data_IF_220261863599
#
_entry.id   IF_220261863599
#
_cell.length_a   1.000
_cell.length_b   1.000
_cell.length_c   1.000
_cell.angle_alpha   90.00
_cell.angle_beta   90.00
_cell.angle_gamma   90.00
#
_symmetry.space_group_name_H-M   'P 1'
#
loop_
_entity.id
_entity.type
_entity.pdbx_description
1 polymer ?
#
# COMPACT_ATOMS: atom_id res chain seq x y z
N UNK A 1 -10.47 -0.84 14.87
CA UNK A 1 -10.27 -0.12 16.22
C UNK A 1 -8.93 -0.31 16.23
N UNK A 2 -8.15 -1.35 17.07
CA UNK A 2 -6.67 -1.84 17.78
C UNK A 2 -5.42 -1.30 16.44
N UNK A 3 -5.92 -1.54 15.23
CA UNK A 3 -4.91 -1.64 14.05
C UNK A 3 -4.91 0.57 14.23
N UNK A 4 -5.95 0.95 14.34
CA UNK A 4 -5.82 2.44 14.23
C UNK A 4 -5.14 2.98 15.22
N UNK A 5 -5.53 2.40 16.10
CA UNK A 5 -4.69 2.32 17.48
C UNK A 5 -3.08 2.40 17.79
N UNK A 6 -2.68 1.83 16.73
CA UNK A 6 -1.36 1.35 16.18
C UNK A 6 -1.09 0.47 17.47
N UNK A 7 -1.80 -0.67 17.71
CA UNK A 7 -1.13 -2.07 18.40
C UNK A 7 -1.04 -2.85 17.33
N UNK A 8 -0.62 -2.99 16.37
CA UNK A 8 0.15 -3.62 15.31
C UNK A 8 -0.92 -3.52 13.88
N UNK A 9 -0.21 -4.59 12.63
CA UNK A 9 -0.79 -4.76 11.62
C UNK A 9 -2.57 -5.38 11.64
N UNK A 10 -3.52 -5.01 10.30
CA UNK A 10 -4.98 -5.57 10.73
C UNK A 10 -4.75 -7.20 11.33
N UNK A 11 -3.68 -7.74 9.84
CA UNK A 11 -3.65 -9.29 10.16
C UNK A 11 -3.16 -10.09 11.22
N UNK A 12 -1.63 -9.31 11.73
CA UNK A 12 -1.43 -9.54 12.93
C UNK A 12 -2.29 -9.59 14.29
N UNK A 13 -3.14 -8.46 13.55
CA UNK A 13 -4.67 -8.11 15.46
C UNK A 13 -5.40 -9.41 14.56
N UNK A 14 -5.86 -9.52 13.65
CA UNK A 14 -6.85 -10.72 13.51
C UNK A 14 -6.32 -12.12 13.69
N UNK A 15 -4.86 -12.32 14.09
CA UNK A 15 -4.36 -13.63 14.25
C UNK A 15 -4.24 -13.54 15.94
N UNK A 16 -4.26 -12.64 16.06
CA UNK A 16 -4.64 -12.58 17.61
C UNK A 16 -5.85 -12.49 18.32
N UNK A 17 -6.81 -12.44 17.51
CA UNK A 17 -8.31 -12.58 17.77
C UNK A 17 -8.74 -13.94 17.43
N UNK A 18 -8.35 -14.15 16.38
CA UNK A 18 -8.59 -16.12 16.54
C UNK A 18 -7.89 -16.81 17.16
N UNK A 19 -6.44 -16.36 17.42
CA UNK A 19 -6.01 -17.30 18.76
C UNK A 19 -6.46 -17.21 20.56
N UNK A 20 -7.76 -16.33 20.43
CA UNK A 20 -8.46 -16.12 21.66
C UNK A 20 -7.40 -15.04 22.72
N UNK A 21 -6.51 -14.58 22.25
CA UNK A 21 -5.38 -13.57 22.93
C UNK A 21 -5.97 -11.95 23.09
N UNK A 22 -7.24 -11.79 22.52
CA UNK A 22 -7.59 -10.68 22.14
C UNK A 22 -9.34 -10.39 23.66
N UNK A 23 -9.37 -9.89 24.52
CA UNK A 23 -10.63 -9.37 25.14
C UNK A 23 -10.96 -8.09 25.29
N UNK A 24 -12.98 -8.54 25.39
CA UNK A 24 -12.91 -6.81 25.45
C UNK A 24 -14.21 -7.35 26.77
N UNK A 25 -14.16 -6.21 27.76
CA UNK A 25 -14.76 -6.43 28.84
C UNK A 25 -14.49 -7.83 29.52
N UNK A 26 -13.36 -8.46 29.30
CA UNK A 26 -13.10 -9.57 30.07
C UNK A 26 -13.65 -10.92 28.86
N UNK A 27 -14.32 -10.64 27.99
CA UNK A 27 -14.61 -11.82 27.14
C UNK A 27 -13.73 -11.90 26.22
N UNK A 28 -13.65 -13.17 25.59
CA UNK A 28 -12.81 -13.31 24.09
C UNK A 28 -12.89 -12.92 22.40
N UNK A 29 -12.59 -11.78 22.15
CA UNK A 29 -13.29 -11.14 20.96
C UNK A 29 -13.20 -12.22 20.04
N UNK A 30 -14.19 -11.97 19.30
CA UNK A 30 -14.36 -12.48 18.12
C UNK A 30 -14.07 -11.87 16.93
N UNK A 31 -13.58 -12.73 15.66
CA UNK A 31 -13.34 -11.78 14.52
C UNK A 31 -14.69 -11.23 13.81
N UNK A 32 -14.36 -10.11 13.40
CA UNK A 32 -15.79 -9.33 12.77
C UNK A 32 -16.57 -8.41 14.11
N UNK A 33 -16.70 -8.70 15.19
CA UNK A 33 -17.25 -8.36 15.85
C UNK A 33 -17.04 -6.64 16.01
N UNK A 34 -18.18 -6.18 16.20
CA UNK A 34 -18.01 -4.42 16.61
C UNK A 34 -17.99 -4.13 17.99
N UNK A 35 -16.95 -3.48 18.33
CA UNK A 35 -16.88 -2.47 19.52
C UNK A 35 -17.62 -1.39 19.27
N UNK A 36 -18.97 -1.57 20.13
CA UNK A 36 -20.21 -0.29 20.40
C UNK A 36 -19.93 0.50 21.10
N UNK A 37 -18.82 -0.22 22.54
CA UNK A 37 -18.85 1.02 23.62
C UNK A 37 -16.81 1.54 23.28
N UNK A 38 -17.03 2.74 23.24
CA UNK A 38 -15.75 3.76 23.13
C UNK A 38 -15.31 3.53 24.46
N UNK A 39 -15.89 3.06 25.85
CA UNK A 39 -15.37 2.91 27.20
C UNK A 39 -14.64 1.50 27.53
N UNK A 40 -15.09 0.38 26.65
CA UNK A 40 -14.75 -0.96 26.89
C UNK A 40 -12.85 -0.88 27.44
N UNK A 41 -12.80 -1.79 27.84
CA UNK A 41 -11.52 -2.15 28.50
C UNK A 41 -11.09 -3.32 27.57
N UNK A 42 -10.44 -3.56 26.99
CA UNK A 42 -9.91 -4.29 25.83
C UNK A 42 -8.12 -4.92 26.37
N UNK A 43 -7.85 -5.77 25.97
CA UNK A 43 -6.76 -6.57 26.75
C UNK A 43 -6.51 -7.45 25.40
N UNK A 44 -5.15 -7.14 24.99
CA UNK A 44 -3.83 -8.36 24.81
C UNK A 44 -2.91 -8.92 25.51
N UNK A 45 -3.04 -10.27 25.41
CA UNK A 45 -2.54 -11.51 26.63
C UNK A 45 -2.32 -10.70 27.78
N UNK A 46 -3.72 -10.30 27.90
CA UNK A 46 -3.84 -9.67 29.61
C UNK A 46 -3.73 -8.57 29.79
N UNK A 47 -2.81 -7.67 28.91
CA UNK A 47 -2.45 -6.57 29.22
C UNK A 47 -3.46 -5.29 28.57
N UNK A 48 -3.89 -4.39 29.32
CA UNK A 48 -4.59 -3.91 28.82
C UNK A 48 -4.23 -2.78 27.96
N UNK A 49 -5.03 -2.46 26.92
CA UNK A 49 -4.28 -1.24 25.65
C UNK A 49 -5.82 -0.37 25.34
N UNK A 50 -5.15 0.64 24.94
CA UNK A 50 -5.88 1.88 24.44
C UNK A 50 -6.96 1.75 23.26
N UNK A 51 -8.66 1.14 23.32
CA UNK A 51 -8.88 1.21 21.82
C UNK A 51 -9.33 2.22 21.59
N UNK A 52 -9.35 3.67 22.21
CA UNK A 52 -8.94 5.01 21.70
C UNK A 52 -8.48 5.25 20.55
N UNK A 53 -8.74 5.59 19.19
CA UNK A 53 -7.99 5.95 18.24
C UNK A 53 -7.61 7.26 19.15
N UNK A 54 -5.74 7.44 19.16
CA UNK A 54 -5.19 8.32 19.83
C UNK A 54 -5.74 9.81 19.23
N UNK A 55 -6.25 10.65 19.79
CA UNK A 55 -6.85 11.87 19.76
C UNK A 55 -6.12 12.20 18.02
N UNK A 56 -7.34 12.50 17.31
CA UNK A 56 -7.27 13.35 16.27
C UNK A 56 -5.89 12.68 15.23
N UNK A 57 -5.10 11.44 14.91
CA UNK A 57 -3.64 11.67 14.34
C UNK A 57 -4.28 12.36 12.91
N UNK A 58 -3.38 13.40 13.39
CA UNK A 58 -3.05 14.69 11.89
C UNK A 58 -2.62 13.46 10.81
N UNK A 59 -4.07 13.75 10.01
CA UNK A 59 -3.35 13.35 8.71
C UNK A 59 -1.99 13.79 8.04
N UNK A 60 -0.98 12.49 7.67
CA UNK A 60 0.44 13.89 7.34
C UNK A 60 0.29 12.41 6.14
N UNK A 61 1.00 13.43 5.14
CA UNK A 61 1.53 12.76 3.81
C UNK A 61 2.80 13.39 3.42
N UNK A 62 2.78 11.89 2.89
CA UNK A 62 4.81 12.14 2.33
C UNK A 62 4.84 11.82 1.07
N UNK A 63 5.35 12.56 0.58
CA UNK A 63 5.92 12.36 -1.12
C UNK A 63 7.24 11.80 -1.10
N UNK A 64 7.27 10.81 -1.47
CA UNK A 64 8.78 10.23 -1.44
C UNK A 64 9.48 10.15 -3.29
N UNK A 65 11.07 10.11 -3.36
CA UNK A 65 11.37 9.74 -4.52
C UNK A 65 11.81 8.41 -4.25
N UNK A 66 11.08 7.13 -4.32
CA UNK A 66 11.52 5.87 -4.64
C UNK A 66 13.20 5.91 -5.73
N UNK A 67 13.85 5.23 -5.16
CA UNK A 67 15.29 5.03 -5.90
C UNK A 67 14.75 3.75 -6.73
N UNK A 68 15.78 2.91 -7.74
CA UNK A 68 16.08 1.98 -7.68
C UNK A 68 16.41 1.19 -6.79
N UNK A 69 16.27 -0.42 -6.68
CA UNK A 69 17.15 -0.84 -5.43
C UNK A 69 16.28 -0.90 -4.37
N UNK A 70 15.34 0.03 -3.64
CA UNK A 70 14.68 0.05 -2.81
C UNK A 70 13.59 -0.98 -2.66
N UNK A 71 13.02 -1.85 -1.25
CA UNK A 71 11.81 -2.92 -1.80
C UNK A 71 10.42 -2.17 -0.74
N UNK A 72 9.59 -2.07 -1.51
CA UNK A 72 7.88 -1.37 -0.95
C UNK A 72 7.52 -2.41 -0.07
N UNK A 73 8.47 -2.94 0.86
CA UNK A 73 8.36 -3.98 2.03
C UNK A 73 8.65 -3.21 4.09
N UNK A 74 8.00 -3.88 4.79
CA UNK A 74 8.45 -3.04 6.32
C UNK A 74 9.59 -3.94 6.68
N UNK A 75 9.65 -5.13 5.92
CA UNK A 75 10.72 -6.35 6.57
C UNK A 75 10.78 -7.21 5.40
N UNK A 76 12.25 -7.39 5.05
CA UNK A 76 13.05 -7.97 4.22
C UNK A 76 14.06 -9.12 5.10
N UNK A 77 13.56 -10.23 4.89
CA UNK A 77 14.16 -11.28 5.44
C UNK A 77 16.07 -11.44 4.90
N UNK A 78 16.55 -10.81 3.65
CA UNK A 78 17.75 -11.03 3.33
C UNK A 78 18.15 -9.13 4.11
N UNK A 79 17.49 -8.89 4.28
CA UNK A 79 18.36 -7.26 4.87
C UNK A 79 18.53 -6.41 3.96
N UNK A 80 17.85 -6.45 2.74
CA UNK A 80 18.02 -4.78 1.81
C UNK A 80 17.33 -3.98 2.07
N UNK A 81 17.31 -2.90 1.37
CA UNK A 81 16.90 -1.60 1.63
C UNK A 81 15.47 -1.88 1.75
N UNK A 82 15.33 -0.71 2.47
CA UNK A 82 13.23 -1.04 2.28
C UNK A 82 13.13 0.41 2.15
N UNK A 83 12.18 1.05 1.76
CA UNK A 83 11.55 2.58 1.59
C UNK A 83 10.97 2.83 3.03
N UNK A 84 10.64 2.09 3.74
CA UNK A 84 10.62 2.47 5.40
C UNK A 84 11.55 3.09 6.30
N UNK A 85 13.10 2.36 5.57
CA UNK A 85 14.48 2.97 6.31
C UNK A 85 14.78 4.15 6.36
N UNK A 86 14.27 5.20 5.39
CA UNK A 86 14.36 6.43 4.92
C UNK A 86 13.14 7.36 5.71
N UNK A 87 11.82 6.98 6.34
CA UNK A 87 10.81 7.67 6.06
C UNK A 87 11.55 8.47 7.35
N UNK A 88 10.34 9.75 8.26
CA UNK A 88 10.80 10.20 9.04
C UNK A 88 10.15 9.33 10.27
N UNK A 89 10.90 9.28 11.38
CA UNK A 89 10.39 8.22 12.39
C UNK A 89 9.12 9.66 13.12
N UNK A 90 7.45 8.96 13.07
CA UNK A 90 6.67 9.58 13.71
C UNK A 90 5.92 8.88 15.25
N UNK A 91 5.46 9.83 15.90
CA UNK A 91 4.81 9.07 17.60
C UNK A 91 3.64 8.77 16.97
N UNK A 92 3.42 7.92 18.20
CA UNK A 92 1.71 7.11 18.02
C UNK A 92 1.02 7.55 16.78
N UNK A 93 2.00 6.93 15.24
CA UNK A 93 1.12 6.66 14.35
C UNK A 93 2.27 5.75 13.42
N UNK A 94 1.77 5.26 11.86
CA UNK A 94 2.87 4.50 11.24
C UNK A 94 2.44 5.27 9.56
N UNK A 95 3.78 5.34 9.24
CA UNK A 95 3.24 5.29 7.61
C UNK A 95 2.85 4.51 6.70
N UNK A 96 1.62 4.31 6.10
CA UNK A 96 1.44 3.50 5.19
C UNK A 96 1.80 4.03 3.68
N UNK A 97 2.17 2.90 2.89
CA UNK A 97 2.50 3.14 1.56
C UNK A 97 1.00 3.45 0.92
N UNK A 98 0.99 4.41 0.10
CA UNK A 98 0.05 4.35 -1.02
C UNK A 98 0.64 3.62 -2.64
N UNK A 99 0.27 2.07 -2.56
CA UNK A 99 0.46 1.98 -3.60
C UNK A 99 2.03 0.62 -3.66
N UNK A 100 2.75 0.17 -4.32
CA UNK A 100 3.94 -0.34 -4.38
C UNK A 100 4.56 -0.06 -5.50
N UNK A 101 5.83 0.20 -5.45
CA UNK A 101 6.74 0.36 -6.96
C UNK A 101 7.73 -1.06 -7.00
N UNK A 102 7.70 -1.59 -7.91
CA UNK A 102 9.29 -3.17 -7.96
C UNK A 102 10.21 -2.24 -7.13
N UNK A 103 11.11 -2.85 -7.14
CA UNK A 103 12.77 -2.84 -6.80
C UNK A 103 13.42 -2.10 -7.49
N UNK A 104 13.29 -2.40 -9.19
CA UNK A 104 13.63 -1.69 -10.14
C UNK A 104 13.06 -0.79 -10.88
N UNK A 105 11.91 -0.14 -10.01
CA UNK A 105 11.05 1.07 -10.69
C UNK A 105 11.41 2.02 -9.61
N UNK A 106 11.86 2.83 -10.32
CA UNK A 106 12.26 4.58 -9.13
C UNK A 106 10.78 5.39 -9.40
N UNK A 107 10.39 6.74 -8.65
CA UNK A 107 9.52 7.57 -9.37
C UNK A 107 8.64 7.96 -7.68
N UNK A 108 7.27 8.88 -8.11
CA UNK A 108 7.07 8.59 -6.61
C UNK A 108 5.90 7.72 -6.07
N UNK A 109 6.20 7.51 -5.13
CA UNK A 109 5.86 6.66 -4.06
C UNK A 109 5.33 7.70 -2.78
N UNK A 110 3.29 7.52 -2.33
CA UNK A 110 3.38 8.24 -1.53
C UNK A 110 2.93 7.89 -0.09
N UNK A 111 3.09 8.08 0.84
CA UNK A 111 2.70 7.41 2.51
C UNK A 111 2.01 8.40 2.92
N UNK A 112 0.88 7.85 3.82
CA UNK A 112 0.24 8.21 5.04
C UNK A 112 0.29 7.95 5.98
N UNK A 113 -0.41 8.75 6.95
CA UNK A 113 -0.69 8.21 8.75
C UNK A 113 -1.97 7.38 8.54
N UNK A 114 -2.85 8.21 7.57
CA UNK A 114 -4.38 7.68 7.17
C UNK A 114 -4.97 6.51 6.06
N UNK A 115 -4.92 5.31 6.85
CA UNK A 115 -5.09 4.64 6.03
C UNK A 115 -6.44 4.32 5.29
N UNK A 116 -7.20 4.78 5.50
CA UNK A 116 -8.83 5.16 4.37
C UNK A 116 -8.23 6.20 3.47
N UNK A 117 -7.31 6.87 3.20
CA UNK A 117 -6.80 7.81 2.02
C UNK A 117 -5.83 7.08 1.40
N UNK A 118 -5.32 6.18 1.90
CA UNK A 118 -4.12 5.52 1.25
C UNK A 118 -5.31 4.36 0.74
N UNK A 119 -6.69 3.96 1.28
CA UNK A 119 -7.44 2.98 0.57
C UNK A 119 -8.02 3.44 -0.47
N UNK A 120 -8.59 4.76 -0.10
CA UNK A 120 -9.40 5.87 -1.15
C UNK A 120 -7.97 5.83 -2.42
N UNK A 121 -6.82 6.57 -2.54
CA UNK A 121 -6.04 6.52 -3.31
C UNK A 121 -5.58 5.12 -4.08
N UNK A 122 -5.89 3.86 -3.62
CA UNK A 122 -5.29 2.48 -4.04
C UNK A 122 -6.37 1.66 -4.55
N UNK A 123 -7.51 2.12 -4.27
CA UNK A 123 -8.68 1.35 -4.58
C UNK A 123 -9.11 1.06 -6.15
N UNK A 124 -9.13 0.01 -6.65
CA UNK A 124 -9.61 0.19 -8.02
C UNK A 124 -10.70 1.07 -8.60
N UNK A 125 -11.60 0.68 -7.96
CA UNK A 125 -12.65 1.67 -8.24
C UNK A 125 -12.81 3.08 -7.88
N UNK A 126 -11.90 3.63 -7.71
CA UNK A 126 -11.54 5.13 -7.62
C UNK A 126 -10.84 5.49 -9.15
N UNK A 127 -10.20 4.44 -9.82
CA UNK A 127 -9.35 4.62 -11.02
C UNK A 127 -8.86 5.83 -11.17
N UNK A 128 -8.05 6.28 -9.50
CA UNK A 128 -6.89 6.93 -10.06
C UNK A 128 -5.95 7.37 -10.63
N UNK A 129 -5.54 7.90 -11.56
CA UNK A 129 -4.73 8.00 -12.58
C UNK A 129 -3.36 7.58 -12.05
N UNK A 130 -2.25 6.83 -13.25
CA UNK A 130 -1.11 6.40 -12.98
C UNK A 130 -0.24 6.80 -13.97
N UNK A 131 1.28 7.29 -14.41
CA UNK A 131 1.52 7.40 -15.30
C UNK A 131 2.85 6.96 -15.02
N UNK A 132 3.40 6.56 -16.07
CA UNK A 132 4.72 5.60 -15.87
C UNK A 132 5.60 6.00 -17.13
N UNK A 133 6.69 6.49 -17.00
CA UNK A 133 7.59 6.40 -18.37
C UNK A 133 8.47 4.89 -18.21
N UNK A 134 8.10 4.09 -19.32
CA UNK A 134 8.48 2.66 -19.35
C UNK A 134 9.44 2.76 -20.44
N UNK A 135 10.52 1.96 -20.51
CA UNK A 135 11.51 1.86 -21.30
C UNK A 135 11.19 0.55 -21.95
N UNK A 136 11.17 0.02 -22.79
CA UNK A 136 11.22 -1.49 -24.02
C UNK A 136 12.30 -1.20 -24.60
N UNK A 137 12.65 -2.98 -24.85
CA UNK A 137 13.77 -3.01 -25.62
C UNK A 137 13.26 -4.00 -26.60
N UNK A 138 13.28 -3.56 -28.32
CA UNK A 138 13.10 -4.46 -29.22
C UNK A 138 12.03 -3.49 -29.88
N UNK A 139 11.25 -4.81 -31.25
CA UNK A 139 10.54 -3.88 -32.30
C UNK A 139 8.99 -3.80 -31.54
N UNK A 140 8.73 -2.32 -31.20
CA UNK A 140 7.49 -2.03 -31.25
C UNK A 140 7.04 -1.50 -32.41
N UNK A 141 5.43 -1.88 -32.39
CA UNK A 141 4.60 -1.63 -33.87
C UNK A 141 3.34 -0.95 -33.23
N UNK A 142 2.99 -0.38 -34.24
CA UNK A 142 1.48 0.36 -34.07
C UNK A 142 0.39 -0.67 -33.66
N UNK A 143 0.62 -2.15 -34.04
CA UNK A 143 -0.22 -3.18 -33.81
C UNK A 143 -0.12 -3.40 -31.98
N UNK A 144 1.04 -3.58 -31.59
CA UNK A 144 1.20 -3.97 -30.29
C UNK A 144 0.83 -3.04 -29.91
N UNK A 145 0.98 -1.53 -29.70
CA UNK A 145 0.45 -0.59 -28.79
C UNK A 145 -1.24 -0.58 -28.83
N UNK A 146 -1.74 -0.55 -30.37
CA UNK A 146 -3.58 -0.54 -30.28
C UNK A 146 -3.72 -1.87 -29.18
N UNK A 147 -2.99 -2.84 -28.82
CA UNK A 147 -3.73 -4.38 -28.59
C UNK A 147 -3.40 -3.99 -27.13
N UNK A 148 -2.30 -2.97 -26.74
CA UNK A 148 -1.94 -2.53 -25.09
C UNK A 148 -2.98 -1.31 -24.31
N UNK A 149 -3.98 -1.08 -25.48
CA UNK A 149 -4.82 -0.23 -24.80
C UNK A 149 -5.89 -0.57 -25.07
N UNK A 150 -6.39 -1.52 -25.87
CA UNK A 150 -7.28 -2.45 -26.52
C UNK A 150 -8.19 -3.62 -25.91
N UNK A 151 -6.72 -3.98 -25.03
CA UNK A 151 -6.29 -5.14 -24.13
C UNK A 151 -5.81 -6.08 -24.24
N UNK A 152 -5.08 -7.24 -23.12
CA UNK A 152 -4.07 -8.47 -23.65
C UNK A 152 -5.19 -9.30 -22.66
N UNK A 153 -4.63 -10.29 -23.27
CA UNK A 153 -5.09 -11.17 -22.17
C UNK A 153 -4.14 -11.81 -21.04
N UNK A 154 -4.04 -11.79 -19.77
CA UNK A 154 -3.02 -12.21 -18.99
C UNK A 154 -3.51 -13.62 -18.35
N UNK A 155 -2.69 -13.81 -17.15
CA UNK A 155 -2.89 -15.66 -16.72
C UNK A 155 -4.11 -14.96 -15.96
N UNK A 156 -4.33 -13.76 -15.08
CA UNK A 156 -5.31 -13.46 -13.82
C UNK A 156 -6.25 -12.24 -14.24
N UNK A 157 -6.53 -12.21 -15.70
CA UNK A 157 -7.40 -11.59 -16.54
C UNK A 157 -7.27 -10.68 -17.87
N UNK A 158 -8.22 -9.60 -18.04
CA UNK A 158 -8.04 -8.74 -19.61
C UNK A 158 -7.48 -7.52 -18.42
N UNK A 159 -6.05 -7.31 -19.37
CA UNK A 159 -5.52 -6.16 -18.54
C UNK A 159 -5.39 -4.94 -19.70
N UNK A 160 -5.42 -3.60 -19.92
CA UNK A 160 -5.55 -2.45 -20.56
C UNK A 160 -4.59 -1.31 -20.30
N UNK A 161 -3.77 -0.38 -20.70
CA UNK A 161 -3.96 0.82 -20.34
C UNK A 161 -5.21 1.79 -20.90
N UNK A 162 -4.73 2.83 -20.17
CA UNK A 162 -5.85 3.76 -20.82
C UNK A 162 -5.63 4.53 -21.72
N UNK A 163 -4.25 4.71 -22.13
CA UNK A 163 -3.29 5.49 -22.93
C UNK A 163 -1.95 5.11 -23.00
N UNK A 164 -1.21 4.79 -23.92
CA UNK A 164 -0.06 4.47 -24.87
C UNK A 164 0.97 5.71 -25.41
N UNK A 165 2.09 6.70 -25.09
CA UNK A 165 2.31 7.54 -25.97
C UNK A 165 3.66 7.15 -25.98
N UNK A 166 4.06 7.24 -26.98
CA UNK A 166 5.67 7.36 -27.63
C UNK A 166 6.58 8.68 -27.15
N UNK A 167 7.31 8.38 -26.67
CA UNK A 167 8.12 9.40 -25.99
C UNK A 167 9.38 9.95 -26.49
N UNK A 168 9.93 8.44 -27.94
CA UNK A 168 11.23 8.39 -28.36
C UNK A 168 11.76 7.43 -28.09
N UNK A 169 13.19 7.39 -28.50
CA UNK A 169 13.99 5.98 -28.26
C UNK A 169 15.20 6.27 -29.29
N UNK A 170 16.04 5.23 -28.72
CA UNK A 170 17.54 5.08 -29.71
C UNK A 170 17.51 3.31 -30.34
N UNK A 171 17.58 3.23 -31.50
CA UNK A 171 17.65 1.65 -31.74
C UNK A 171 17.14 1.21 -31.73
N UNK A 172 16.83 0.14 -30.81
CA UNK A 172 15.53 -0.55 -30.34
C UNK A 172 15.46 -0.51 -28.89
N UNK A 173 15.96 0.75 -28.78
CA UNK A 173 15.13 1.18 -26.90
C UNK A 173 14.30 1.96 -27.33
N UNK A 174 12.94 1.60 -27.10
CA UNK A 174 11.37 2.70 -26.90
C UNK A 174 11.23 2.98 -25.92
N UNK A 175 10.59 4.48 -25.63
CA UNK A 175 10.55 5.16 -24.50
C UNK A 175 8.84 5.33 -24.85
N UNK A 176 7.72 5.00 -23.65
CA UNK A 176 6.43 4.91 -23.61
C UNK A 176 6.18 6.00 -22.39
N UNK A 177 4.95 6.98 -22.29
CA UNK A 177 3.93 7.10 -21.18
C UNK A 177 3.16 6.79 -21.41
N UNK A 178 2.99 5.85 -19.99
CA UNK A 178 1.77 4.84 -20.16
C UNK A 178 0.63 5.34 -18.89
N UNK A 179 -0.66 4.91 -19.17
CA UNK A 179 -1.60 5.70 -17.93
C UNK A 179 -2.22 4.38 -17.29
#
# INVERSE_FOLDING_TARGET
>A
VLARAGHGSRRELEALIKAGRVSVNGVVAKLGERLEDENAVVRIDGHTVSAKAQEEVVCRVLAYYKPEGELCTRHDPEGRRTVFDRLPKIRGSRWISVGRLDANTSGLLLFTTDGELANRLMHPSRQVEREYLVRVFGDVDEKKIRNLVGGVELEDGLARFEDVVYAGGDGMNHTFYVV
#
